data_IF_272608543691
#
_entry.id   IF_272608543691
#
_cell.length_a   1.000
_cell.length_b   1.000
_cell.length_c   1.000
_cell.angle_alpha   90.00
_cell.angle_beta   90.00
_cell.angle_gamma   90.00
#
_symmetry.space_group_name_H-M   'P 1'
#
loop_
_entity.id
_entity.type
_entity.pdbx_description
1 polymer ?
#
# COMPACT_ATOMS: atom_id res chain seq x y z
N UNK A 1 1.29 10.24 5.69
CA UNK A 1 2.84 9.63 6.51
C UNK A 1 3.28 10.48 7.05
N UNK A 2 3.45 9.30 8.11
CA UNK A 2 3.97 9.69 9.81
C UNK A 2 6.04 9.48 9.06
N UNK A 3 6.85 10.39 8.75
CA UNK A 3 8.32 10.11 8.99
C UNK A 3 8.42 10.03 9.93
N UNK A 4 9.68 9.41 10.54
CA UNK A 4 10.99 9.17 11.77
C UNK A 4 11.82 10.14 11.51
N UNK A 5 11.58 11.08 12.78
CA UNK A 5 13.24 12.26 12.17
C UNK A 5 14.42 11.35 13.07
N UNK A 6 15.57 11.10 12.34
CA UNK A 6 16.69 10.98 12.67
C UNK A 6 17.62 12.04 12.14
N UNK A 7 18.92 11.62 12.82
CA UNK A 7 20.06 13.11 12.94
C UNK A 7 21.22 12.66 11.47
N UNK A 8 20.92 13.24 10.84
CA UNK A 8 21.88 12.66 9.81
C UNK A 8 23.30 11.78 10.39
N UNK A 9 24.40 12.36 11.32
CA UNK A 9 25.11 11.22 11.91
C UNK A 9 24.65 10.42 12.26
N UNK A 10 23.35 9.67 13.20
CA UNK A 10 22.75 8.49 12.96
C UNK A 10 22.27 8.10 11.95
N UNK A 11 21.87 8.26 10.46
CA UNK A 11 21.09 7.69 9.82
C UNK A 11 22.83 7.28 9.19
N UNK A 12 23.78 7.87 8.55
CA UNK A 12 24.89 6.94 8.17
C UNK A 12 25.32 6.03 9.45
N UNK A 13 25.25 6.26 10.67
CA UNK A 13 26.15 5.44 11.51
C UNK A 13 25.09 4.03 11.37
N UNK A 14 24.07 3.90 11.38
CA UNK A 14 22.64 2.68 11.23
C UNK A 14 22.40 2.37 9.78
N UNK A 15 23.15 2.71 8.95
CA UNK A 15 22.55 3.10 7.30
C UNK A 15 21.84 1.35 7.04
N UNK A 16 22.35 0.26 7.60
CA UNK A 16 21.90 -1.08 6.89
C UNK A 16 20.52 -1.14 7.73
N UNK A 17 19.99 -0.30 8.72
CA UNK A 17 19.31 -1.11 9.66
C UNK A 17 17.92 -0.51 9.24
N UNK A 18 18.23 0.98 8.73
CA UNK A 18 16.89 1.89 8.19
C UNK A 18 17.07 1.42 6.51
N UNK A 19 17.84 1.07 5.92
CA UNK A 19 17.75 0.40 4.63
C UNK A 19 17.09 -0.61 3.92
N UNK A 20 17.48 -1.49 5.37
CA UNK A 20 17.38 -3.44 5.07
C UNK A 20 15.99 -3.56 6.13
N UNK A 21 15.85 -3.32 6.86
CA UNK A 21 15.31 -3.65 8.21
C UNK A 21 14.28 -2.99 8.69
N UNK A 22 14.34 -1.60 8.67
CA UNK A 22 12.69 -1.00 9.03
C UNK A 22 11.89 -0.77 8.57
N UNK A 23 11.75 -0.30 6.87
CA UNK A 23 10.97 -0.38 5.95
C UNK A 23 10.05 1.19 5.59
N UNK A 24 10.31 1.92 6.88
CA UNK A 24 9.65 2.98 6.65
C UNK A 24 10.05 4.48 6.30
N UNK A 25 9.29 5.05 5.79
CA UNK A 25 9.58 6.64 5.70
C UNK A 25 10.85 7.37 7.05
N UNK A 26 12.07 8.46 6.63
CA UNK A 26 12.96 8.57 7.35
C UNK A 26 12.84 10.41 7.24
N UNK A 27 12.22 11.11 7.88
CA UNK A 27 13.10 12.54 7.94
C UNK A 27 14.53 12.74 8.44
N UNK A 28 15.69 13.21 7.73
CA UNK A 28 16.93 13.03 7.44
C UNK A 28 16.98 14.76 8.24
N UNK A 29 17.86 15.16 9.43
CA UNK A 29 17.51 16.37 10.07
C UNK A 29 19.27 16.45 10.14
N UNK A 30 19.61 17.55 10.38
CA UNK A 30 20.45 18.67 10.68
C UNK A 30 20.65 19.65 11.35
N UNK A 31 20.91 19.73 12.77
CA UNK A 31 20.87 21.28 13.59
C UNK A 31 18.85 20.87 13.45
N UNK A 32 18.12 19.63 14.06
CA UNK A 32 16.59 19.97 13.93
C UNK A 32 15.67 19.94 13.00
N UNK A 33 16.75 20.64 11.39
CA UNK A 33 15.79 21.12 10.28
C UNK A 33 15.95 19.68 9.12
N UNK A 34 14.64 19.65 9.02
CA UNK A 34 14.73 18.24 7.66
C UNK A 34 15.77 18.56 6.66
N UNK A 35 16.58 18.33 6.32
CA UNK A 35 17.42 17.91 5.25
C UNK A 35 17.29 17.31 4.11
N UNK A 36 16.17 16.38 4.21
CA UNK A 36 15.71 15.47 3.17
C UNK A 36 14.66 14.20 3.62
N UNK A 37 14.43 13.46 2.55
CA UNK A 37 13.80 12.50 3.13
C UNK A 37 14.20 10.78 2.72
N UNK A 38 14.23 9.59 3.06
CA UNK A 38 14.25 8.97 2.87
C UNK A 38 13.45 7.72 2.87
N UNK A 39 12.97 7.30 1.64
CA UNK A 39 11.87 6.72 1.47
C UNK A 39 11.73 5.52 0.32
N UNK A 40 11.67 4.17 1.47
CA UNK A 40 12.28 2.93 1.04
C UNK A 40 11.37 2.38 -0.19
N UNK A 41 11.40 2.24 -1.13
CA UNK A 41 10.69 1.45 -2.20
C UNK A 41 10.13 0.41 -1.28
N UNK A 42 9.00 0.48 -2.06
CA UNK A 42 7.93 -0.98 -1.48
C UNK A 42 8.98 -2.02 -1.90
N UNK A 43 9.86 -2.75 -1.42
CA UNK A 43 10.60 -4.08 -1.94
C UNK A 43 9.31 -4.81 -2.21
N UNK A 44 8.74 -5.69 -3.22
CA UNK A 44 8.10 -6.69 -3.85
C UNK A 44 7.65 -7.93 -3.24
N UNK A 45 6.95 -7.29 -1.89
CA UNK A 45 6.47 -7.69 -0.94
C UNK A 45 5.09 -8.39 -1.78
N UNK A 46 4.60 -8.26 -2.98
CA UNK A 46 3.92 -9.00 -3.94
C UNK A 46 3.16 -10.13 -2.68
N UNK A 47 3.80 -11.18 -1.99
CA UNK A 47 2.63 -12.17 -1.23
C UNK A 47 1.77 -11.55 -0.16
N UNK A 48 2.00 -10.64 0.09
CA UNK A 48 1.29 -9.82 1.25
C UNK A 48 0.09 -9.70 1.02
N UNK A 49 0.29 -8.35 -0.44
CA UNK A 49 -1.05 -8.26 -1.14
C UNK A 49 -2.01 -9.16 -2.06
N UNK A 50 -0.82 -10.34 -2.58
CA UNK A 50 -1.76 -11.29 -3.41
C UNK A 50 -2.56 -12.07 -1.87
N UNK A 51 -2.12 -12.79 -0.91
CA UNK A 51 -3.19 -13.19 -0.61
C UNK A 51 -4.08 -12.23 0.05
N UNK A 52 -3.96 -11.15 0.92
CA UNK A 52 -4.83 -10.25 1.18
C UNK A 52 -6.18 -9.93 0.02
N UNK A 53 -5.49 -9.82 -1.35
CA UNK A 53 -6.62 -9.52 -2.41
C UNK A 53 -7.29 -11.08 -2.50
N UNK A 54 -6.74 -12.14 -2.74
CA UNK A 54 -7.04 -13.49 -2.72
C UNK A 54 -8.36 -13.86 -1.58
N UNK A 55 -8.29 -13.36 -0.37
CA UNK A 55 -9.27 -13.22 0.66
C UNK A 55 -10.16 -12.45 0.14
N UNK A 56 -10.09 -10.90 0.07
CA UNK A 56 -11.00 -9.97 -0.26
C UNK A 56 -11.86 -10.40 -1.39
N UNK A 57 -11.04 -11.38 -2.63
CA UNK A 57 -11.83 -11.78 -3.38
C UNK A 57 -12.98 -13.01 -3.06
N UNK A 58 -12.24 -13.90 -2.53
CA UNK A 58 -13.16 -14.77 -1.26
C UNK A 58 -14.27 -14.45 -0.76
N UNK A 59 -13.75 -13.54 0.26
CA UNK A 59 -15.43 -12.53 0.70
C UNK A 59 -16.26 -11.69 -0.37
N UNK A 60 -15.94 -11.34 -1.51
CA UNK A 60 -17.10 -11.16 -2.12
C UNK A 60 -17.23 -12.02 -2.77
N UNK A 61 -17.16 -12.76 -3.29
CA UNK A 61 -17.64 -14.03 -4.00
C UNK A 61 -18.46 -14.86 -2.51
N UNK A 62 -18.49 -14.85 -2.17
CA UNK A 62 -19.35 -14.81 -0.69
C UNK A 62 -20.01 -14.12 -0.46
N UNK A 63 -20.43 -12.79 -0.54
CA UNK A 63 -21.11 -11.80 -0.66
C UNK A 63 -22.40 -11.57 -1.38
N UNK A 64 -21.68 -11.61 -3.01
CA UNK A 64 -22.46 -12.37 -4.14
C UNK A 64 -23.55 -13.42 -4.13
N UNK A 65 -23.10 -14.41 -3.86
CA UNK A 65 -23.36 -15.76 -3.59
C UNK A 65 -24.38 -15.48 -2.23
N UNK A 66 -24.59 -14.80 -0.92
CA UNK A 66 -25.33 -14.60 -0.13
C UNK A 66 -26.62 -13.62 -0.98
N UNK A 67 -26.38 -12.59 -2.09
CA UNK A 67 -27.32 -11.45 -2.81
C UNK A 67 -28.18 -12.24 -3.50
N UNK A 68 -27.85 -13.25 -3.57
CA UNK A 68 -28.27 -14.23 -4.86
C UNK A 68 -27.82 -13.36 -6.25
N UNK A 69 -26.86 -12.48 -6.13
CA UNK A 69 -26.54 -11.59 -7.64
C UNK A 69 -25.47 -12.52 -8.37
N UNK A 70 -25.73 -12.59 -9.54
CA UNK A 70 -25.14 -13.36 -10.69
C UNK A 70 -23.77 -12.65 -10.92
N UNK A 71 -22.71 -12.83 -11.05
CA UNK A 71 -21.28 -12.01 -11.45
C UNK A 71 -21.69 -11.50 -12.94
N UNK A 72 -21.85 -12.03 -13.98
CA UNK A 72 -22.22 -11.73 -15.32
C UNK A 72 -23.21 -10.66 -15.49
N UNK A 73 -24.19 -10.92 -14.95
CA UNK A 73 -25.60 -9.94 -14.33
C UNK A 73 -25.00 -8.67 -14.37
N UNK A 74 -24.05 -8.25 -13.12
CA UNK A 74 -23.47 -7.17 -12.62
C UNK A 74 -22.35 -6.37 -12.98
N UNK A 75 -22.33 -6.82 -13.85
CA UNK A 75 -21.04 -6.58 -14.65
C UNK A 75 -21.47 -6.44 -16.02
N UNK A 76 -22.57 -6.57 -16.21
CA UNK A 76 -23.59 -6.60 -17.53
C UNK A 76 -24.01 -4.70 -17.10
N UNK A 77 -24.81 -4.73 -16.03
CA UNK A 77 -25.24 -3.67 -15.31
C UNK A 77 -24.56 -2.34 -14.97
N UNK A 78 -23.19 -2.82 -14.47
CA UNK A 78 -22.33 -1.84 -14.52
C UNK A 78 -21.58 -0.84 -15.86
N UNK A 79 -21.64 -2.24 -16.77
CA UNK A 79 -20.72 -1.34 -18.16
C UNK A 79 -22.49 -0.75 -18.63
N UNK A 80 -23.15 -1.05 -18.78
CA UNK A 80 -23.93 -0.32 -19.00
C UNK A 80 -24.20 1.44 -18.14
N UNK A 81 -24.15 1.37 -16.64
CA UNK A 81 -24.13 2.55 -16.39
C UNK A 81 -23.14 3.34 -16.52
N UNK A 82 -21.48 2.42 -16.86
CA UNK A 82 -20.62 3.73 -17.45
C UNK A 82 -20.69 4.13 -18.53
N UNK A 83 -21.26 3.48 -19.08
CA UNK A 83 -21.66 4.28 -20.48
C UNK A 83 -22.93 5.44 -20.61
N UNK A 84 -23.31 5.44 -19.32
CA UNK A 84 -24.25 6.63 -19.16
C UNK A 84 -23.27 7.70 -18.48
N UNK A 85 -22.67 7.51 -17.92
CA UNK A 85 -21.62 8.58 -17.46
C UNK A 85 -20.39 9.24 -18.09
N UNK A 86 -20.46 8.76 -19.53
CA UNK A 86 -19.16 8.95 -20.49
C UNK A 86 -20.22 10.14 -21.49
#
# INVERSE_FOLDING_TARGET
MQAIKVGIREFRANLPHYLLELGEPIAVTRHHETIGYFIPTANDKKPKDLSRLKQLADNLDSALKAADINEDELIAEYRELRKQQQ
#
